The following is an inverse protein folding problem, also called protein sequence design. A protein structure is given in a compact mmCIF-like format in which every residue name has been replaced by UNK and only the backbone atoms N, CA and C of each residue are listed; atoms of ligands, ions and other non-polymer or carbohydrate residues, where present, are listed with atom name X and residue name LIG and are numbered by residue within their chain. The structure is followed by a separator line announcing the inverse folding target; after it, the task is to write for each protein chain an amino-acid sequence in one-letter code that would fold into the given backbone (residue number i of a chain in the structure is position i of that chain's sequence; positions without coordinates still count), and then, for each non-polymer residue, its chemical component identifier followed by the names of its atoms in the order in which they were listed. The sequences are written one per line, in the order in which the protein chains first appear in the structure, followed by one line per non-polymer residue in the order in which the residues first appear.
data_IF_437760155684
#
_entry.id   IF_437760155684
#
_cell.length_a   1.000
_cell.length_b   1.000
_cell.length_c   1.000
_cell.angle_alpha   90.00
_cell.angle_beta   90.00
_cell.angle_gamma   90.00
#
_symmetry.space_group_name_H-M   'P 1'
#
loop_
_entity.id
_entity.type
_entity.pdbx_description
1 polymer ?
#
# COMPACT_ATOMS: atom_id res chain seq x y z
N UNK A 1 5.42 -17.62 -0.34
CA UNK A 1 4.59 -16.99 -0.90
C UNK A 1 5.32 -17.11 -2.11
N UNK A 2 4.95 -17.27 -3.43
CA UNK A 2 5.58 -17.49 -4.39
C UNK A 2 5.78 -16.55 -5.35
N UNK A 3 6.79 -15.36 -5.17
CA UNK A 3 7.20 -13.92 -5.77
C UNK A 3 6.30 -13.87 -7.26
N UNK A 4 5.10 -13.15 -7.04
CA UNK A 4 4.24 -12.95 -8.82
C UNK A 4 5.50 -12.05 -9.92
N UNK A 5 5.25 -12.27 -10.93
CA UNK A 5 5.67 -11.06 -12.21
C UNK A 5 4.68 -10.70 -12.41
N UNK A 6 4.42 -9.32 -12.23
CA UNK A 6 3.44 -8.65 -13.14
C UNK A 6 3.50 -8.38 -14.99
N UNK A 7 2.77 -8.39 -15.50
CA UNK A 7 2.01 -7.68 -16.88
C UNK A 7 1.88 -6.64 -16.18
N UNK A 8 1.80 -5.25 -16.80
CA UNK A 8 1.07 -4.09 -16.46
C UNK A 8 -0.40 -3.85 -16.27
N UNK A 9 -1.07 -4.69 -17.49
CA UNK A 9 -2.18 -4.97 -17.27
C UNK A 9 -3.07 -5.96 -16.54
N UNK A 10 -2.09 -6.51 -15.87
CA UNK A 10 -2.13 -7.72 -14.77
C UNK A 10 -2.86 -7.28 -13.24
N UNK A 11 -1.50 -5.89 -13.46
CA UNK A 11 -1.52 -4.97 -12.14
C UNK A 11 -2.87 -3.88 -12.39
N UNK A 12 -2.85 -3.73 -13.78
CA UNK A 12 -4.18 -2.38 -13.66
C UNK A 12 -5.43 -3.61 -13.26
N UNK A 13 -5.83 -4.44 -13.48
CA UNK A 13 -6.69 -5.54 -13.50
C UNK A 13 -7.11 -5.98 -11.91
N UNK A 14 -5.86 -6.14 -10.86
CA UNK A 14 -5.80 -6.09 -9.65
C UNK A 14 -6.18 -4.95 -8.56
N UNK A 15 -5.49 -3.70 -9.57
CA UNK A 15 -5.11 -2.66 -8.65
C UNK A 15 -6.17 -1.48 -8.14
N UNK A 16 -7.79 -1.68 -8.73
CA UNK A 16 -8.57 -1.13 -8.54
C UNK A 16 -9.16 -1.60 -6.50
N UNK A 17 -9.04 -3.08 -6.40
CA UNK A 17 -9.07 -3.98 -5.43
C UNK A 17 -8.18 -3.51 -4.67
N UNK A 18 -6.95 -3.68 -4.96
CA UNK A 18 -5.84 -3.28 -3.79
C UNK A 18 -5.82 -1.80 -3.27
N UNK A 19 -7.22 -0.57 -4.06
CA UNK A 19 -6.70 0.40 -3.88
C UNK A 19 -8.04 0.41 -2.93
N UNK A 20 -9.02 -0.11 -3.02
CA UNK A 20 -10.24 -0.16 -2.10
C UNK A 20 -9.61 -0.67 -1.07
N UNK A 21 -9.28 -1.86 -0.70
CA UNK A 21 -8.41 -2.68 0.46
C UNK A 21 -7.66 -1.49 1.59
N UNK A 22 -6.58 -0.75 0.76
CA UNK A 22 -5.89 0.36 1.28
C UNK A 22 -6.32 1.12 1.60
N UNK A 23 -7.37 1.92 1.39
CA UNK A 23 -8.43 3.04 1.84
C UNK A 23 -9.19 2.85 2.78
N UNK A 24 -9.45 1.30 2.59
CA UNK A 24 -10.18 1.01 3.73
C UNK A 24 -9.35 0.91 4.84
N UNK A 25 -8.29 0.12 5.26
CA UNK A 25 -7.50 -0.15 6.18
C UNK A 25 -7.03 1.28 6.57
N UNK A 26 -6.29 2.35 5.70
CA UNK A 26 -6.20 3.75 6.29
C UNK A 26 -7.37 4.52 6.67
N UNK A 27 -8.58 4.30 6.41
CA UNK A 27 -9.57 4.85 7.16
C UNK A 27 -9.87 4.43 8.40
N UNK A 28 -9.69 3.05 8.90
CA UNK A 28 -10.27 2.52 10.27
C UNK A 28 -8.67 3.01 11.31
N UNK A 29 -7.42 3.27 10.46
CA UNK A 29 -6.56 3.83 11.01
C UNK A 29 -7.08 4.85 11.09
N UNK A 30 -6.75 5.89 10.91
CA UNK A 30 -7.50 7.49 10.99
C UNK A 30 -8.21 7.66 11.69
N UNK A 31 -9.53 6.81 11.92
CA UNK A 31 -10.58 7.18 12.63
C UNK A 31 -9.89 6.86 14.05
N UNK A 32 -9.35 5.98 14.54
CA UNK A 32 -8.16 5.82 15.60
C UNK A 32 -7.51 6.49 16.51
N UNK A 33 -6.40 7.04 15.15
CA UNK A 33 -5.29 8.46 14.78
C UNK A 33 -6.25 9.33 15.92
N UNK A 34 -7.48 9.58 14.81
CA UNK A 34 -8.02 11.13 15.31
C UNK A 34 -8.81 10.62 17.06
N UNK A 35 -9.25 9.81 17.14
CA UNK A 35 -9.66 9.54 18.79
C UNK A 35 -8.62 9.59 19.91
N UNK A 36 -7.44 9.15 19.80
CA UNK A 36 -6.57 9.08 20.09
C UNK A 36 -5.86 10.72 20.42
N UNK A 37 -6.20 11.64 19.18
CA UNK A 37 -5.08 13.14 19.21
C UNK A 37 -6.61 13.79 19.69
N UNK A 38 -7.84 13.85 19.83
CA UNK A 38 -8.98 14.09 20.07
C UNK A 38 -9.05 14.23 21.80
N UNK A 39 -9.02 13.21 21.99
CA UNK A 39 -9.26 12.95 23.91
C UNK A 39 -7.81 12.48 24.37
N UNK A 40 -8.03 12.60 25.62
CA UNK A 40 -7.30 11.81 26.80
C UNK A 40 -8.12 10.71 27.33
N UNK A 41 -7.32 9.63 27.26
CA UNK A 41 -7.46 8.64 27.90
C UNK A 41 -6.34 7.95 28.86
N UNK A 42 -6.92 6.75 29.83
CA UNK A 42 -5.52 6.47 30.60
C UNK A 42 -4.67 5.86 29.84
N UNK A 43 -3.39 5.60 29.87
CA UNK A 43 -2.25 5.24 29.52
C UNK A 43 -2.77 3.48 29.11
N UNK A 44 -3.39 2.67 29.57
CA UNK A 44 -3.46 1.34 29.16
C UNK A 44 -4.65 1.24 28.19
N UNK A 45 -5.25 2.44 27.75
CA UNK A 45 -6.32 2.91 26.67
C UNK A 45 -5.92 3.00 25.73
N UNK A 46 -4.70 3.92 26.07
CA UNK A 46 -4.02 4.65 24.94
C UNK A 46 -2.97 3.26 24.26
N UNK A 47 -2.40 2.58 25.10
CA UNK A 47 -1.54 1.18 24.41
C UNK A 47 -2.27 0.46 23.73
N UNK A 48 -3.49 0.19 24.21
CA UNK A 48 -4.83 -0.49 23.71
C UNK A 48 -5.37 -0.30 21.71
N UNK A 49 -5.34 1.34 21.77
CA UNK A 49 -5.53 1.92 20.32
C UNK A 49 -4.66 2.14 19.64
N UNK A 50 -3.23 1.86 20.17
CA UNK A 50 -1.85 1.80 19.24
C UNK A 50 -1.93 0.65 19.01
N UNK A 51 -1.71 -0.23 19.43
CA UNK A 51 -1.63 -1.71 19.24
C UNK A 51 -2.68 -2.41 18.29
N UNK A 52 -4.29 -1.33 17.98
CA UNK A 52 -5.39 -2.14 17.46
C UNK A 52 -4.66 -1.21 15.93
N UNK A 53 -4.12 -0.11 15.78
CA UNK A 53 -3.18 0.60 14.99
C UNK A 53 -2.48 -0.44 14.32
N UNK A 54 -1.64 -0.60 15.09
CA UNK A 54 -0.39 -1.72 14.58
C UNK A 54 -0.86 -2.67 13.73
N UNK A 55 -2.14 -3.23 14.56
CA UNK A 55 -2.76 -4.81 13.82
C UNK A 55 -3.18 -4.66 13.02
N UNK A 56 -3.58 -3.75 12.48
CA UNK A 56 -4.34 -2.94 11.32
C UNK A 56 -3.62 -2.97 10.39
N UNK A 57 -2.18 -1.98 10.82
CA UNK A 57 -1.37 -2.15 9.55
C UNK A 57 -0.48 -3.45 9.17
N UNK A 58 -0.22 -4.40 10.00
CA UNK A 58 0.01 -6.06 9.61
C UNK A 58 -0.89 -6.70 9.57
N UNK A 59 -2.29 -6.22 9.37
CA UNK A 59 -3.68 -7.20 8.23
C UNK A 59 -3.47 -6.65 7.18
N UNK A 60 -3.54 -5.30 6.91
CA UNK A 60 -3.33 -4.80 5.41
C UNK A 60 -2.05 -5.66 5.14
N UNK A 61 -0.97 -4.97 5.57
CA UNK A 61 -0.04 -5.82 4.43
C UNK A 61 0.05 -7.41 3.97
N UNK A 62 -0.37 -7.86 4.77
CA UNK A 62 -1.03 -9.56 4.81
C UNK A 62 -1.75 -10.28 3.70
N UNK A 63 -2.53 -8.97 4.08
CA UNK A 63 -4.18 -9.20 3.02
C UNK A 63 -3.51 -8.73 1.07
N UNK A 64 -2.33 -7.49 1.37
CA UNK A 64 -1.27 -7.15 -0.20
C UNK A 64 -1.13 -8.31 -0.72
N UNK A 65 0.01 -8.87 0.69
CA UNK A 65 0.78 -10.08 -0.17
C UNK A 65 0.42 -11.13 -0.85
N UNK A 66 -0.99 -11.19 -0.06
CA UNK A 66 -2.06 -12.63 -0.47
C UNK A 66 -2.44 -12.20 -2.21
N UNK A 67 -2.33 -11.18 -2.35
CA UNK A 67 -2.23 -10.82 -4.27
C UNK A 67 -1.00 -10.87 -4.90
N UNK A 68 0.25 -11.02 -4.50
CA UNK A 68 1.38 -11.48 -4.82
C UNK A 68 2.21 -9.54 -5.01
N UNK A 69 1.29 -8.64 -4.53
CA UNK A 69 1.93 -7.52 -4.60
C UNK A 69 3.41 -7.50 -2.92
N UNK A 70 3.97 -6.49 -3.07
CA UNK A 70 4.58 -6.06 -1.88
C UNK A 70 4.91 -4.68 -1.12
N UNK A 71 4.62 -4.91 -0.07
CA UNK A 71 4.60 -3.78 1.09
C UNK A 71 5.63 -3.16 1.02
N UNK A 72 6.26 -2.01 0.71
CA UNK A 72 7.68 -1.20 0.68
C UNK A 72 7.54 -0.39 1.54
N UNK A 73 6.39 0.24 2.53
CA UNK A 73 6.25 0.97 3.57
C UNK A 73 4.47 1.09 3.74
N UNK A 74 4.40 1.60 4.75
CA UNK A 74 3.19 2.46 4.75
C UNK A 74 2.62 3.00 3.84
N UNK A 75 1.13 2.15 3.43
CA UNK A 75 0.73 2.75 2.01
C UNK A 75 1.01 2.63 0.91
N UNK A 76 2.13 2.25 0.93
CA UNK A 76 3.00 1.66 -0.47
C UNK A 76 3.29 0.57 -0.91
N UNK A 77 2.43 -0.09 -2.43
CA UNK A 77 2.39 -0.96 -2.47
C UNK A 77 2.89 -0.88 -4.16
N UNK A 78 4.07 -2.35 -4.43
CA UNK A 78 5.05 -2.30 -5.27
C UNK A 78 4.40 -3.69 -6.01
N UNK A 79 4.29 -3.34 -7.47
CA UNK A 79 4.00 -4.70 -8.53
C UNK A 79 5.15 -5.38 -8.99
N UNK A 80 6.05 -6.40 -8.93
CA UNK A 80 7.23 -6.95 -9.81
C UNK A 80 6.84 -7.11 -10.65
N UNK A 81 7.48 -6.20 -11.62
CA UNK A 81 7.82 -6.48 -13.14
C UNK A 81 8.51 -7.21 -14.00
N UNK A 82 9.22 -7.80 -13.15
CA UNK A 82 10.98 -8.92 -13.52
C UNK A 82 12.52 -7.98 -13.80
N UNK A 83 12.41 -6.50 -13.76
CA UNK A 83 12.67 -5.16 -14.14
C UNK A 83 12.94 -4.00 -13.10
N UNK A 84 11.95 -4.64 -12.34
CA UNK A 84 11.85 -3.39 -11.08
C UNK A 84 10.24 -3.58 -10.55
N UNK A 85 9.77 -2.12 -10.36
CA UNK A 85 8.10 -2.05 -9.48
C UNK A 85 7.41 -1.17 -10.54
N UNK A 86 6.18 -1.78 -10.80
CA UNK A 86 5.10 -0.51 -11.07
C UNK A 86 4.63 -0.38 -9.78
N UNK A 87 4.46 1.04 -9.25
CA UNK A 87 4.67 1.77 -7.58
C UNK A 87 3.36 2.04 -7.71
N UNK A 88 2.84 2.27 -6.29
CA UNK A 88 1.43 3.12 -5.81
C UNK A 88 1.44 3.36 -4.57
N UNK A 89 1.44 5.17 -4.38
CA UNK A 89 1.29 5.27 -2.78
C UNK A 89 -0.36 5.45 -2.53
N UNK A 90 -0.55 5.22 -1.47
CA UNK A 90 -2.68 5.72 -1.22
C UNK A 90 -2.07 7.73 -1.36
N UNK A 91 -3.26 7.87 -1.53
CA UNK A 91 -3.45 9.07 -2.27
C UNK A 91 -3.03 9.68 -3.70
N UNK A 92 -2.48 8.16 -4.43
CA UNK A 92 -2.54 8.70 -6.07
C UNK A 92 -3.73 7.61 -6.48
N UNK A 93 -4.56 8.24 -7.53
CA UNK A 93 -5.12 7.88 -8.35
C UNK A 93 -5.42 7.01 -8.83
N UNK A 94 -4.35 6.14 -9.73
CA UNK A 94 -4.02 5.61 -10.98
C UNK A 94 -2.50 5.36 -10.68
N UNK A 95 -2.43 3.50 -10.87
CA UNK A 95 -1.17 3.32 -10.98
C UNK A 95 -0.39 3.60 -12.51
N UNK A 96 0.42 4.80 -12.15
CA UNK A 96 1.18 5.38 -12.96
C UNK A 96 2.93 5.40 -13.03
N UNK A 97 3.34 4.87 -12.14
CA UNK A 97 4.84 5.31 -11.76
C UNK A 97 5.24 3.56 -12.09
N UNK A 98 6.47 3.72 -12.41
CA UNK A 98 7.69 2.09 -12.40
C UNK A 98 8.88 2.92 -11.92
N UNK A 99 9.85 1.93 -11.36
CA UNK A 99 11.04 2.32 -10.61
C UNK A 99 11.81 0.92 -10.77
N UNK A 100 13.06 1.20 -10.88
CA UNK A 100 14.16 -0.22 -10.86
C UNK A 100 14.20 -0.20 -9.40
N UNK A 101 14.60 -1.84 -9.10
CA UNK A 101 15.29 -1.95 -7.81
C UNK A 101 16.17 -1.57 -7.31
N UNK A 102 16.92 -0.77 -7.88
CA UNK A 102 18.23 -0.27 -7.14
C UNK A 102 17.50 1.44 -7.03
N UNK A 103 16.57 2.20 -7.53
CA UNK A 103 16.01 3.60 -7.62
C UNK A 103 14.88 3.81 -6.49
N UNK A 104 14.45 2.57 -6.13
CA UNK A 104 13.21 2.45 -5.10
C UNK A 104 12.43 3.51 -5.67
N UNK A 105 11.16 3.71 -4.69
CA UNK A 105 9.74 4.80 -5.03
C UNK A 105 10.85 6.23 -4.98
N UNK A 106 11.66 6.37 -4.82
CA UNK A 106 12.20 7.96 -4.17
C UNK A 106 12.95 8.26 -6.41
N UNK A 107 12.91 7.45 -7.14
CA UNK A 107 13.22 7.67 -8.27
C UNK A 107 12.68 7.40 -9.30
N UNK A 108 11.37 7.04 -8.97
CA UNK A 108 10.05 6.39 -10.05
C UNK A 108 9.67 7.69 -11.36
N UNK A 109 9.31 7.02 -11.97
CA UNK A 109 9.32 7.75 -13.65
C UNK A 109 7.79 7.09 -14.27
N UNK A 110 7.07 8.30 -14.75
CA UNK A 110 5.70 7.84 -15.46
C UNK A 110 6.11 6.83 -16.65
N UNK A 111 4.96 5.28 -16.18
CA UNK A 111 5.30 4.70 -17.33
C UNK A 111 4.94 4.94 -18.53
N UNK A 112 5.49 5.20 -19.78
CA UNK A 112 5.53 5.19 -20.99
C UNK A 112 4.57 4.42 -21.62
N UNK A 113 3.28 4.67 -21.92
CA UNK A 113 2.24 4.37 -22.60
C UNK A 113 2.71 4.62 -23.99
N UNK A 114 2.85 3.23 -24.51
CA UNK A 114 3.24 3.11 -25.93
C UNK A 114 2.04 3.63 -26.61
N UNK A 115 1.75 4.35 -27.33
CA UNK A 115 0.44 4.96 -28.30
C UNK A 115 0.42 3.57 -29.52
N UNK A 116 -0.42 3.13 -29.29
CA UNK A 116 -0.92 1.50 -30.59
C UNK A 116 -1.12 2.79 -31.53
#
# INVERSE_FOLDING_TARGET
MEHRIWTFEEALKVFPRIKKITESFYNKTIFISDELSENIFPENVQEEKEDEIKDLILEWSDVIREFGAEVKGLWLVDFDNGKGYYCWKLGEKELMYEHSYEAGFKGRKLIKRKKE
#
